data_IF_490809238626
#
_entry.id   IF_490809238626
#
_cell.length_a   1.000
_cell.length_b   1.000
_cell.length_c   1.000
_cell.angle_alpha   90.00
_cell.angle_beta   90.00
_cell.angle_gamma   90.00
#
_symmetry.space_group_name_H-M   'P 1'
#
loop_
_entity.id
_entity.type
_entity.pdbx_description
1 polymer ?
#
# COMPACT_ATOMS: atom_id res chain seq x y z
N UNK A 1 16.79 -2.53 -2.92
CA UNK A 1 15.25 -2.50 -3.17
C UNK A 1 14.86 -2.02 -4.58
N UNK A 2 16.15 -0.56 -5.16
CA UNK A 2 15.73 -0.32 -6.73
C UNK A 2 15.81 -1.68 -7.92
N UNK A 3 16.66 -2.37 -7.40
CA UNK A 3 16.37 -3.62 -8.38
C UNK A 3 14.64 -4.54 -8.64
N UNK A 4 14.54 -4.53 -7.22
CA UNK A 4 13.14 -5.36 -6.95
C UNK A 4 11.81 -4.11 -7.89
N UNK A 5 11.91 -2.57 -7.28
CA UNK A 5 10.82 -1.78 -7.98
C UNK A 5 11.26 -2.10 -9.61
N UNK A 6 12.56 -2.14 -10.07
CA UNK A 6 12.54 -2.49 -11.29
C UNK A 6 11.82 -3.50 -11.89
N UNK A 7 12.59 -4.62 -11.48
CA UNK A 7 11.59 -6.17 -11.59
C UNK A 7 10.06 -6.04 -11.82
N UNK A 8 9.00 -5.48 -10.64
CA UNK A 8 8.22 -5.77 -10.30
C UNK A 8 7.05 -4.11 -11.58
N UNK A 9 7.66 -3.35 -11.83
CA UNK A 9 7.37 -2.07 -12.79
C UNK A 9 7.77 -3.12 -14.53
N UNK A 10 8.38 -3.75 -14.86
CA UNK A 10 9.24 -4.68 -15.94
C UNK A 10 7.74 -5.85 -15.93
N UNK A 11 7.85 -6.57 -15.06
CA UNK A 11 6.97 -7.95 -15.27
C UNK A 11 5.62 -7.76 -14.21
N UNK A 12 4.53 -6.92 -14.04
CA UNK A 12 3.08 -6.98 -12.90
C UNK A 12 2.79 -7.98 -12.89
N UNK A 13 2.68 -8.95 -13.80
CA UNK A 13 1.75 -10.21 -13.43
C UNK A 13 2.14 -11.23 -12.67
N UNK A 14 3.55 -11.40 -12.25
CA UNK A 14 4.10 -11.90 -11.31
C UNK A 14 3.80 -11.68 -9.64
N UNK A 15 3.57 -10.30 -9.72
CA UNK A 15 3.75 -9.88 -8.45
C UNK A 15 2.20 -9.21 -7.75
N UNK A 16 1.30 -9.46 -8.67
CA UNK A 16 0.03 -8.81 -8.59
C UNK A 16 -0.56 -7.78 -9.35
N UNK A 17 -0.88 -7.50 -10.16
CA UNK A 17 -1.49 -6.29 -11.31
C UNK A 17 -0.86 -4.64 -9.86
N UNK A 18 0.67 -4.92 -10.61
CA UNK A 18 0.42 -3.66 -10.17
C UNK A 18 1.06 -2.70 -11.50
N UNK A 19 0.85 -1.13 -11.33
CA UNK A 19 1.14 -0.25 -12.31
C UNK A 19 1.92 0.61 -11.65
N UNK A 20 3.23 0.98 -12.75
CA UNK A 20 4.24 1.86 -12.33
C UNK A 20 3.93 3.37 -13.33
N UNK A 21 3.80 4.35 -12.35
CA UNK A 21 3.47 5.70 -13.04
C UNK A 21 4.94 6.50 -13.12
N UNK A 22 5.32 6.71 -14.24
CA UNK A 22 6.16 7.90 -13.70
C UNK A 22 6.46 9.39 -13.23
N UNK A 23 4.70 9.86 -13.33
CA UNK A 23 4.95 11.19 -12.70
C UNK A 23 3.33 10.79 -11.77
N UNK A 24 3.53 12.12 -11.40
CA UNK A 24 2.08 12.04 -10.79
C UNK A 24 0.61 12.23 -11.29
N UNK A 25 0.99 12.82 -12.35
CA UNK A 25 -0.11 13.00 -13.54
C UNK A 25 -0.66 12.14 -14.14
N UNK A 26 0.19 10.88 -13.83
CA UNK A 26 0.09 9.67 -15.10
C UNK A 26 -0.44 8.58 -13.75
N UNK A 27 -0.24 8.78 -12.29
CA UNK A 27 -0.76 8.24 -11.38
C UNK A 27 -2.48 8.65 -11.28
N UNK A 28 -2.72 9.43 -11.79
CA UNK A 28 -3.76 10.18 -11.36
C UNK A 28 -4.99 9.59 -12.85
N UNK A 29 -4.36 9.93 -14.00
CA UNK A 29 -4.77 9.16 -14.78
C UNK A 29 -5.05 7.91 -14.87
N UNK A 30 -3.98 6.99 -14.39
CA UNK A 30 -4.75 5.00 -14.10
C UNK A 30 -5.79 4.77 -13.32
N UNK A 31 -5.61 5.84 -12.41
CA UNK A 31 -6.69 5.71 -11.14
C UNK A 31 -7.57 6.04 -11.68
N UNK A 32 -8.18 7.24 -12.16
CA UNK A 32 -9.47 7.89 -13.27
C UNK A 32 -9.76 6.47 -14.11
N UNK A 33 -8.73 5.90 -14.39
CA UNK A 33 -9.05 4.85 -15.60
C UNK A 33 -9.48 3.86 -15.20
N UNK A 34 -9.29 3.02 -14.11
CA UNK A 34 -9.90 2.27 -13.74
C UNK A 34 -10.63 1.96 -12.81
N UNK A 35 -11.59 3.28 -12.30
CA UNK A 35 -12.79 3.56 -11.85
C UNK A 35 -13.84 3.82 -12.87
N UNK A 36 -13.49 4.79 -14.33
CA UNK A 36 -14.32 4.84 -15.09
C UNK A 36 -14.61 4.16 -15.69
N UNK A 37 -16.23 4.13 -16.24
CA UNK A 37 -16.94 4.81 -16.13
C UNK A 37 -17.61 4.99 -15.02
N UNK A 38 -17.06 3.38 -14.45
CA UNK A 38 -17.98 3.37 -13.40
C UNK A 38 -18.47 3.99 -12.31
N UNK A 39 -17.41 4.62 -11.65
CA UNK A 39 -17.26 5.64 -10.98
C UNK A 39 -16.87 6.95 -11.43
N UNK A 40 -17.69 8.17 -11.00
CA UNK A 40 -16.89 9.44 -11.40
C UNK A 40 -16.08 9.67 -10.72
N UNK A 41 -14.91 10.47 -11.07
CA UNK A 41 -13.87 11.13 -10.26
C UNK A 41 -14.09 11.87 -9.19
N UNK A 42 -15.19 12.82 -9.34
CA UNK A 42 -15.50 13.66 -7.71
C UNK A 42 -16.19 12.56 -6.82
N UNK A 43 -16.33 11.04 -6.93
CA UNK A 43 -17.19 10.04 -6.01
C UNK A 43 -16.22 9.30 -5.35
N UNK A 44 -15.06 9.41 -5.77
CA UNK A 44 -13.52 8.90 -5.80
C UNK A 44 -13.34 9.47 -3.91
N UNK A 45 -13.11 8.72 -2.92
CA UNK A 45 -12.51 8.93 -1.79
C UNK A 45 -11.17 8.96 -1.64
N UNK A 46 -9.79 10.53 -1.89
CA UNK A 46 -8.73 10.07 -1.76
C UNK A 46 -8.32 9.91 -0.46
N UNK A 47 -7.41 9.35 0.26
CA UNK A 47 -6.85 9.51 1.52
C UNK A 47 -5.56 9.18 1.24
N UNK A 48 -4.75 10.05 2.44
CA UNK A 48 -3.37 9.79 2.68
C UNK A 48 -2.54 9.67 3.59
N UNK A 49 -1.59 9.03 3.93
CA UNK A 49 -0.52 8.90 4.74
C UNK A 49 -0.51 9.81 5.25
N UNK A 50 -0.44 10.40 6.32
CA UNK A 50 0.78 11.29 7.33
C UNK A 50 1.68 11.04 7.87
N UNK A 51 2.77 11.49 8.06
CA UNK A 51 4.13 11.03 8.98
C UNK A 51 4.33 12.63 9.78
N UNK A 52 5.01 12.61 11.33
CA UNK A 52 5.09 13.17 11.92
C UNK A 52 7.10 13.26 11.36
N UNK A 53 7.62 14.34 10.98
CA UNK A 53 9.07 14.62 10.70
C UNK A 53 9.84 15.05 11.74
N UNK A 54 10.95 14.34 11.48
CA UNK A 54 11.91 13.60 10.80
C UNK A 54 11.59 11.82 11.03
N UNK A 55 11.62 11.24 10.43
CA UNK A 55 11.35 9.88 10.15
C UNK A 55 12.90 9.30 9.63
N UNK A 56 13.55 8.77 10.48
CA UNK A 56 14.63 8.04 10.50
C UNK A 56 14.75 6.44 10.52
N UNK A 57 15.27 5.58 9.78
CA UNK A 57 15.77 4.50 9.82
C UNK A 57 14.14 3.42 9.87
N UNK A 58 14.31 2.15 10.26
CA UNK A 58 13.15 1.29 10.38
C UNK A 58 13.12 1.77 11.73
N UNK A 59 12.04 1.98 12.74
CA UNK A 59 11.28 2.06 13.55
C UNK A 59 10.04 1.29 14.82
N UNK A 60 10.40 0.90 15.71
CA UNK A 60 9.16 -0.25 16.26
C UNK A 60 7.81 0.46 16.39
N UNK A 61 6.89 0.28 16.25
CA UNK A 61 5.11 0.75 16.24
C UNK A 61 4.49 -0.08 17.46
N UNK A 62 3.95 0.95 18.19
CA UNK A 62 2.27 0.26 18.83
C UNK A 62 1.41 0.75 17.74
N UNK A 63 0.68 -0.11 17.70
CA UNK A 63 -0.52 0.23 17.04
C UNK A 63 -1.77 0.89 18.18
N UNK A 64 -2.05 2.04 17.96
CA UNK A 64 -2.80 2.69 18.83
C UNK A 64 -4.73 2.05 18.58
N UNK A 65 -4.78 3.00 17.71
CA UNK A 65 -5.90 3.24 16.74
C UNK A 65 -5.88 2.45 15.89
N UNK A 66 -7.43 1.33 14.93
CA UNK A 66 -7.85 0.92 13.75
C UNK A 66 -8.97 1.48 13.63
N UNK A 67 -9.18 1.97 12.14
CA UNK A 67 -10.62 2.33 11.80
C UNK A 67 -10.52 1.77 10.76
N UNK A 68 -11.76 1.20 10.29
CA UNK A 68 -12.14 0.77 8.80
C UNK A 68 -12.38 2.07 8.05
N UNK A 69 -11.63 2.32 6.66
CA UNK A 69 -11.49 3.58 6.04
C UNK A 69 -12.52 2.86 4.77
N UNK A 70 -12.62 1.56 4.26
CA UNK A 70 -13.39 1.02 3.26
C UNK A 70 -13.54 0.22 3.32
N UNK A 71 -14.39 -0.64 3.48
CA UNK A 71 -15.40 -2.13 3.51
C UNK A 71 -15.50 -3.07 1.86
N UNK A 72 -15.39 -4.26 1.89
CA UNK A 72 -14.75 -4.69 0.02
C UNK A 72 -15.16 -3.72 -1.08
N UNK A 73 -14.47 -2.46 -1.31
CA UNK A 73 -14.45 -1.40 -1.33
C UNK A 73 -13.26 -1.28 -2.69
N UNK A 74 -13.62 -1.54 -3.87
CA UNK A 74 -12.61 -1.52 -4.68
C UNK A 74 -11.65 -0.15 -4.61
N UNK A 75 -10.34 -0.43 -4.28
CA UNK A 75 -9.69 0.42 -3.58
C UNK A 75 -7.90 0.09 -4.63
N UNK A 76 -7.65 1.62 -4.69
CA UNK A 76 -5.87 1.10 -5.49
C UNK A 76 -5.24 2.13 -4.28
N UNK A 77 -3.88 1.69 -3.71
CA UNK A 77 -3.45 2.02 -3.29
C UNK A 77 -1.70 2.20 -4.11
N UNK A 78 -1.59 3.84 -4.04
CA UNK A 78 0.05 4.22 -4.96
C UNK A 78 0.67 4.21 -3.81
N UNK A 79 2.06 4.33 -3.78
CA UNK A 79 3.24 4.69 -2.88
C UNK A 79 4.12 5.18 -3.73
N UNK A 80 5.05 5.72 -3.25
CA UNK A 80 6.23 6.33 -3.74
C UNK A 80 7.22 4.81 -3.88
N UNK A 81 8.02 4.63 -4.94
CA UNK A 81 8.66 3.60 -5.22
C UNK A 81 9.95 4.12 -4.94
N UNK A 82 11.29 2.85 -3.83
CA UNK A 82 12.37 3.66 -3.40
C UNK A 82 13.36 3.50 -5.31
N UNK A 83 13.44 4.29 -5.40
CA UNK A 83 13.46 4.74 -7.27
C UNK A 83 14.48 5.62 -7.05
N UNK A 84 15.27 6.25 -7.78
CA UNK A 84 16.14 7.21 -7.92
C UNK A 84 15.46 8.49 -9.02
N UNK A 85 14.59 7.63 -9.67
CA UNK A 85 13.59 8.48 -10.56
C UNK A 85 12.46 8.69 -9.99
N UNK A 86 11.54 9.64 -10.21
CA UNK A 86 10.15 9.72 -9.73
C UNK A 86 9.36 8.48 -10.28
N UNK A 87 9.22 7.74 -9.60
CA UNK A 87 8.19 6.51 -9.71
C UNK A 87 7.14 6.11 -8.56
N UNK A 88 5.96 6.05 -8.52
CA UNK A 88 4.69 5.88 -8.02
C UNK A 88 4.30 4.32 -8.88
N UNK A 89 4.69 3.24 -7.25
CA UNK A 89 3.73 2.13 -7.51
C UNK A 89 2.60 2.10 -6.97
N UNK A 90 1.33 1.83 -8.17
CA UNK A 90 0.41 1.20 -7.67
C UNK A 90 -0.25 0.38 -7.63
N UNK A 91 -1.37 -0.37 -6.76
CA UNK A 91 -1.79 -1.55 -6.87
C UNK A 91 -3.12 -1.57 -6.31
N UNK A 92 -3.81 -2.61 -7.18
CA UNK A 92 -5.40 -3.05 -6.73
C UNK A 92 -5.22 -3.97 -5.81
N UNK A 93 -6.82 -2.98 -4.87
CA UNK A 93 -6.59 -3.95 -3.75
C UNK A 93 -8.25 -4.65 -3.67
N UNK A 94 -8.40 -5.41 -4.99
CA UNK A 94 -9.75 -5.97 -4.73
C UNK A 94 -10.38 -6.83 -3.86
N UNK A 95 -11.68 -6.58 -3.68
CA UNK A 95 -12.34 -7.31 -2.18
C UNK A 95 -11.47 -7.36 -0.90
N UNK A 96 -10.46 -6.29 -0.72
CA UNK A 96 -9.44 -5.80 0.34
C UNK A 96 -10.59 -4.87 1.16
N UNK A 97 -10.57 -4.65 2.69
CA UNK A 97 -10.92 -4.05 3.22
C UNK A 97 -9.56 -2.82 3.87
N UNK A 98 -9.78 -1.64 3.45
CA UNK A 98 -8.95 -0.58 3.92
C UNK A 98 -9.24 0.34 5.56
N UNK A 99 -8.24 0.37 5.95
CA UNK A 99 -8.03 0.50 7.33
C UNK A 99 -7.22 1.96 7.46
N UNK A 100 -7.71 2.98 8.33
CA UNK A 100 -6.84 4.01 9.05
C UNK A 100 -6.01 3.16 10.19
N UNK A 101 -4.85 3.76 10.66
CA UNK A 101 -3.78 2.88 11.38
C UNK A 101 -3.70 4.03 11.78
N UNK A 102 -3.72 4.27 13.52
CA UNK A 102 -2.83 5.31 14.16
C UNK A 102 -1.22 4.22 14.98
N UNK A 103 -0.03 4.97 14.48
CA UNK A 103 1.03 4.01 14.98
C UNK A 103 1.74 4.77 15.54
N UNK A 104 2.56 4.65 16.49
CA UNK A 104 3.49 5.60 17.76
C UNK A 104 4.78 4.52 18.04
N UNK A 105 5.81 5.80 17.44
CA UNK A 105 6.79 4.42 17.40
C UNK A 105 7.39 4.18 19.05
N UNK A 106 7.57 3.30 19.30
CA UNK A 106 8.75 2.54 20.38
C UNK A 106 9.98 3.40 21.08
N UNK A 107 10.30 3.75 19.80
CA UNK A 107 11.76 4.45 20.16
C UNK A 107 12.19 5.97 20.01
N UNK A 108 10.82 7.11 19.69
CA UNK A 108 11.05 7.90 19.69
C UNK A 108 9.17 8.47 19.81
N UNK A 109 9.19 9.08 21.43
CA UNK A 109 7.49 9.49 21.48
C UNK A 109 6.92 10.40 20.54
N UNK A 110 7.45 11.10 19.77
CA UNK A 110 7.24 12.28 18.96
C UNK A 110 6.61 11.53 17.87
N UNK A 111 7.47 11.11 17.19
CA UNK A 111 7.03 10.38 15.81
C UNK A 111 6.07 9.07 15.77
N UNK A 112 5.18 9.80 15.17
CA UNK A 112 3.77 9.78 15.15
C UNK A 112 3.29 9.45 13.57
N UNK A 113 2.47 8.25 12.89
CA UNK A 113 2.41 7.95 11.87
C UNK A 113 0.83 7.52 11.59
N UNK A 114 -0.11 8.25 10.96
CA UNK A 114 -1.78 7.81 10.45
C UNK A 114 -1.20 7.36 9.21
N UNK A 115 -1.35 6.02 9.28
CA UNK A 115 -1.21 5.03 8.07
C UNK A 115 -2.47 4.48 7.29
N UNK A 116 -2.05 4.10 6.28
CA UNK A 116 -3.29 3.03 5.53
C UNK A 116 -3.20 2.31 5.24
N UNK A 117 -3.36 0.86 5.81
CA UNK A 117 -3.19 -0.54 5.22
C UNK A 117 -4.33 -1.28 4.76
N UNK A 118 -4.17 -1.73 3.74
CA UNK A 118 -5.31 -2.88 2.85
C UNK A 118 -5.09 -4.40 3.72
N UNK A 119 -6.16 -4.98 4.14
CA UNK A 119 -6.43 -6.61 4.49
C UNK A 119 -7.34 -7.55 3.08
N UNK A 120 -6.65 -7.83 2.74
CA UNK A 120 -7.06 -8.67 1.62
C UNK A 120 -8.06 -10.12 2.65
N UNK A 121 -8.86 -10.12 2.39
CA UNK A 121 -9.37 -11.19 3.39
C UNK A 121 -9.54 -12.90 2.55
N UNK A 122 -9.78 -12.89 1.35
CA UNK A 122 -9.46 -14.03 0.39
C UNK A 122 -7.94 -13.96 -0.38
N UNK A 123 -7.43 -14.86 -0.42
CA UNK A 123 -5.85 -14.97 -0.76
C UNK A 123 -5.57 -16.42 -0.97
N UNK A 124 -7.09 -16.98 -1.35
CA UNK A 124 -6.54 -18.17 -1.71
C UNK A 124 -6.20 -18.73 -2.71
N UNK A 125 -6.16 -18.08 -3.90
CA UNK A 125 -5.32 -17.91 -5.15
C UNK A 125 -3.86 -17.56 -5.58
N UNK A 126 -3.71 -16.89 -3.68
CA UNK A 126 -1.75 -16.27 -3.88
C UNK A 126 -1.26 -17.12 -3.69
N UNK A 127 0.07 -17.14 -4.48
CA UNK A 127 1.39 -18.11 -4.37
C UNK A 127 1.49 -17.78 -2.41
N UNK A 128 1.74 -19.40 -2.11
CA UNK A 128 2.14 -19.62 -0.62
C UNK A 128 3.79 -18.98 -0.90
N UNK A 129 4.33 -19.06 -2.00
CA UNK A 129 5.47 -18.14 -1.69
C UNK A 129 5.48 -16.77 -1.65
N UNK A 130 4.36 -15.71 -1.82
CA UNK A 130 4.15 -14.65 -1.55
C UNK A 130 4.50 -14.30 -0.22
N UNK A 131 5.65 -13.29 -0.42
CA UNK A 131 6.52 -12.55 0.58
C UNK A 131 5.52 -12.32 2.06
N UNK A 132 4.48 -11.79 2.12
CA UNK A 132 3.61 -11.43 3.33
C UNK A 132 3.66 -12.90 4.07
N UNK A 133 3.55 -13.83 3.52
CA UNK A 133 2.86 -15.41 4.12
C UNK A 133 4.26 -16.17 4.36
N UNK A 134 6.01 -15.20 4.08
CA UNK A 134 6.96 -16.28 4.39
C UNK A 134 7.05 -15.79 6.14
N UNK A 135 6.55 -14.53 6.69
CA UNK A 135 6.78 -13.60 7.99
C UNK A 135 5.71 -14.26 8.52
N UNK A 136 4.50 -15.35 8.19
CA UNK A 136 3.30 -15.52 9.05
C UNK A 136 3.90 -17.03 9.21
N UNK A 137 5.10 -17.79 8.49
CA UNK A 137 5.61 -19.18 8.27
C UNK A 137 6.59 -19.16 9.58
N UNK A 138 7.48 -17.90 9.69
CA UNK A 138 8.25 -18.06 10.47
C UNK A 138 7.83 -17.57 11.69
N UNK A 139 6.67 -17.00 11.94
CA UNK A 139 6.23 -16.50 13.56
C UNK A 139 5.39 -17.77 14.17
N UNK A 140 5.25 -18.92 13.32
CA UNK A 140 4.37 -20.36 14.02
C UNK A 140 5.76 -21.25 14.54
N UNK A 141 6.73 -21.41 13.94
CA UNK A 141 7.83 -22.08 14.54
C UNK A 141 9.11 -21.46 15.69
N UNK A 142 8.34 -20.41 16.12
CA UNK A 142 9.10 -19.79 17.46
C UNK A 142 8.29 -19.57 18.46
#
# INVERSE_FOLDING_TARGET
>A
MMKSTLTRCEDPLRFSQHFCAPSMEDMVDYVSSEFNPSVASKDLQVLSVIVTLPMEGSNRYRINKVKIAGEGKDTISCHKADFPYGALMCHHLAGATAYHVQLHSLGNDNLKVDALMGCHHDTSDWSMLYGAFEVHYKKRLN
#
